data_IF_151017084331
#
_entry.id   IF_151017084331
#
_cell.length_a   1.000
_cell.length_b   1.000
_cell.length_c   1.000
_cell.angle_alpha   90.00
_cell.angle_beta   90.00
_cell.angle_gamma   90.00
#
_symmetry.space_group_name_H-M   'P 1'
#
loop_
_entity.id
_entity.type
_entity.pdbx_description
1 polymer ?
#
# COMPACT_ATOMS: atom_id res chain seq x y z
N UNK A 1 -51.29 -5.79 -18.44
CA UNK A 1 -49.95 -5.60 -17.95
C UNK A 1 -49.27 -3.73 -18.05
N UNK A 2 -49.41 -3.07 -17.41
CA UNK A 2 -49.42 -1.74 -16.96
C UNK A 2 -48.43 -1.24 -17.31
N UNK A 3 -47.43 -2.16 -17.29
CA UNK A 3 -45.70 -1.75 -17.64
C UNK A 3 -45.13 -2.18 -19.24
N UNK A 4 -44.56 -1.97 -19.26
CA UNK A 4 -42.91 -2.60 -20.38
C UNK A 4 -42.92 -3.41 -20.24
N UNK A 5 -42.44 -4.88 -20.82
CA UNK A 5 -41.31 -5.84 -20.37
C UNK A 5 -40.21 -4.89 -20.85
N UNK A 6 -38.74 -5.03 -19.51
CA UNK A 6 -37.91 -4.35 -19.75
C UNK A 6 -36.67 -4.60 -19.30
N UNK A 7 -36.81 -6.30 -19.06
CA UNK A 7 -35.61 -7.00 -19.12
C UNK A 7 -34.90 -7.79 -20.58
N UNK A 8 -34.04 -7.65 -20.70
CA UNK A 8 -33.35 -8.05 -21.86
C UNK A 8 -32.56 -9.12 -22.30
N UNK A 9 -32.87 -10.20 -21.01
CA UNK A 9 -31.71 -11.31 -20.62
C UNK A 9 -32.64 -12.28 -20.81
N UNK A 10 -34.32 -12.52 -20.42
CA UNK A 10 -34.99 -13.42 -19.78
C UNK A 10 -36.06 -13.27 -21.46
N UNK A 11 -36.92 -14.64 -21.45
CA UNK A 11 -38.24 -14.44 -22.17
C UNK A 11 -38.03 -14.87 -23.42
N UNK A 12 -39.44 -15.38 -23.87
CA UNK A 12 -39.70 -16.06 -25.78
C UNK A 12 -40.02 -14.91 -26.08
N UNK A 13 -39.76 -14.91 -27.46
CA UNK A 13 -40.86 -13.64 -28.37
C UNK A 13 -41.79 -14.36 -28.69
N UNK A 14 -42.99 -13.20 -28.98
CA UNK A 14 -44.44 -13.55 -29.20
C UNK A 14 -45.10 -12.66 -29.90
N UNK A 15 -45.07 -12.85 -31.23
CA UNK A 15 -46.15 -11.96 -31.90
C UNK A 15 -44.95 -10.89 -32.93
N UNK A 16 -44.29 -11.50 -33.03
CA UNK A 16 -42.64 -10.92 -33.25
C UNK A 16 -42.43 -11.46 -34.99
N UNK A 17 -43.27 -12.41 -35.56
CA UNK A 17 -43.26 -12.70 -37.00
C UNK A 17 -42.26 -14.09 -37.15
N UNK A 18 -41.08 -13.46 -37.94
CA UNK A 18 -39.66 -14.16 -38.01
C UNK A 18 -38.91 -14.80 -36.48
N UNK A 19 -39.66 -13.77 -35.76
CA UNK A 19 -38.29 -13.68 -34.19
C UNK A 19 -39.70 -14.72 -33.38
N UNK A 20 -40.64 -15.20 -33.85
CA UNK A 20 -41.71 -16.08 -32.89
C UNK A 20 -40.80 -17.06 -31.99
N UNK A 21 -40.95 -17.57 -30.70
CA UNK A 21 -40.17 -19.07 -30.17
C UNK A 21 -38.96 -18.92 -29.82
N UNK A 22 -38.16 -17.78 -30.41
CA UNK A 22 -36.39 -17.49 -30.24
C UNK A 22 -36.33 -17.03 -28.56
N UNK A 23 -35.63 -17.26 -27.61
CA UNK A 23 -35.15 -16.41 -26.63
C UNK A 23 -34.22 -14.97 -26.94
N UNK A 24 -34.82 -14.12 -26.04
CA UNK A 24 -34.00 -12.83 -26.23
C UNK A 24 -33.14 -13.16 -27.12
N UNK A 25 -31.49 -13.54 -26.21
CA UNK A 25 -30.50 -13.58 -26.81
C UNK A 25 -30.70 -13.95 -28.38
N UNK A 26 -31.14 -15.53 -28.60
CA UNK A 26 -31.42 -15.63 -30.10
C UNK A 26 -31.83 -14.64 -31.21
N UNK A 27 -33.00 -13.83 -30.43
CA UNK A 27 -33.99 -12.89 -31.47
C UNK A 27 -33.16 -11.59 -32.00
N UNK A 28 -31.90 -11.56 -30.93
CA UNK A 28 -31.29 -10.48 -31.46
C UNK A 28 -30.06 -10.77 -32.40
N UNK A 29 -29.71 -11.49 -32.13
CA UNK A 29 -28.68 -12.74 -33.06
C UNK A 29 -29.30 -12.61 -34.88
N UNK A 30 -30.15 -12.96 -34.14
CA UNK A 30 -31.55 -12.96 -35.87
C UNK A 30 -31.65 -12.09 -36.48
N UNK A 31 -32.56 -11.11 -35.98
CA UNK A 31 -32.07 -9.62 -36.00
C UNK A 31 -31.37 -8.48 -36.97
N UNK A 32 -30.35 -8.62 -36.37
CA UNK A 32 -29.16 -8.34 -36.69
C UNK A 32 -28.32 -8.81 -37.74
N UNK A 33 -28.73 -10.13 -38.33
CA UNK A 33 -28.51 -10.64 -39.16
C UNK A 33 -29.44 -10.53 -40.49
N UNK A 34 -31.05 -10.55 -39.98
CA UNK A 34 -31.69 -9.70 -40.60
C UNK A 34 -31.61 -8.20 -41.42
N UNK A 35 -30.95 -7.50 -40.35
CA UNK A 35 -30.76 -6.07 -40.98
C UNK A 35 -29.36 -5.89 -41.76
N UNK A 36 -28.92 -7.01 -41.86
CA UNK A 36 -27.48 -6.63 -42.43
C UNK A 36 -27.29 -7.39 -43.96
N UNK A 37 -28.35 -8.47 -43.82
CA UNK A 37 -28.95 -9.24 -45.34
C UNK A 37 -29.60 -8.28 -45.98
N UNK A 38 -30.49 -7.57 -45.41
CA UNK A 38 -31.21 -6.47 -46.02
C UNK A 38 -30.89 -4.91 -45.88
N UNK A 39 -29.28 -4.82 -45.69
CA UNK A 39 -28.74 -3.73 -46.21
C UNK A 39 -29.43 -2.13 -45.12
N UNK A 40 -30.44 -2.87 -43.94
CA UNK A 40 -30.85 -2.08 -43.08
C UNK A 40 -30.07 -1.53 -41.69
N UNK A 41 -29.11 -2.75 -41.25
CA UNK A 41 -28.43 -1.92 -40.19
C UNK A 41 -27.01 -2.90 -39.96
N UNK A 42 -26.30 -2.78 -39.40
CA UNK A 42 -25.23 -3.82 -39.07
C UNK A 42 -24.72 -4.10 -37.39
N UNK A 43 -24.22 -5.20 -37.04
CA UNK A 43 -23.68 -5.16 -35.52
C UNK A 43 -22.73 -3.69 -35.72
N UNK A 44 -23.03 -3.34 -34.15
CA UNK A 44 -21.71 -2.41 -33.56
C UNK A 44 -21.56 -2.48 -32.39
N UNK A 45 -20.29 -3.16 -31.72
CA UNK A 45 -19.84 -2.95 -30.74
C UNK A 45 -19.68 -1.12 -30.33
N UNK A 46 -20.70 -1.09 -28.71
CA UNK A 46 -20.48 0.13 -28.29
C UNK A 46 -19.64 -0.03 -26.74
N UNK A 47 -18.22 0.32 -26.96
CA UNK A 47 -17.43 0.59 -25.48
C UNK A 47 -17.97 1.60 -24.35
N UNK A 48 -18.29 1.10 -23.11
CA UNK A 48 -17.90 1.53 -21.91
C UNK A 48 -17.13 3.14 -21.87
N UNK A 49 -15.77 2.61 -22.06
CA UNK A 49 -14.91 3.40 -21.88
C UNK A 49 -15.00 4.62 -22.64
N UNK A 50 -14.47 5.80 -21.99
CA UNK A 50 -14.29 6.93 -22.81
C UNK A 50 -13.26 6.96 -23.38
N UNK A 51 -13.07 7.68 -24.43
CA UNK A 51 -12.06 8.07 -25.20
C UNK A 51 -10.90 9.20 -24.11
N UNK A 52 -9.84 8.74 -24.60
CA UNK A 52 -8.80 9.64 -23.32
C UNK A 52 -8.70 10.98 -24.47
N UNK A 53 -8.98 12.19 -23.75
CA UNK A 53 -8.33 13.00 -24.31
C UNK A 53 -7.21 13.26 -24.43
N UNK A 54 -6.08 12.97 -25.29
CA UNK A 54 -4.81 13.13 -25.20
C UNK A 54 -4.13 14.45 -25.88
N UNK A 55 -4.74 15.35 -25.39
CA UNK A 55 -4.18 17.20 -25.43
C UNK A 55 -4.55 18.05 -24.46
N UNK A 56 -3.84 18.65 -23.88
CA UNK A 56 -4.24 19.38 -22.76
C UNK A 56 -3.47 21.04 -23.52
N UNK A 57 -3.79 22.28 -22.98
CA UNK A 57 -3.41 23.84 -23.16
C UNK A 57 -2.68 24.14 -22.36
N UNK A 58 -1.17 23.46 -22.40
CA UNK A 58 -0.43 23.67 -21.09
C UNK A 58 1.09 23.69 -21.78
N UNK A 59 1.92 24.35 -21.04
CA UNK A 59 2.98 24.58 -21.48
C UNK A 59 4.09 22.90 -20.91
N UNK A 60 3.66 22.39 -19.52
CA UNK A 60 4.26 21.56 -19.25
C UNK A 60 3.54 20.26 -19.86
N UNK A 61 4.43 19.43 -19.98
CA UNK A 61 4.02 18.35 -20.72
C UNK A 61 4.68 18.09 -22.13
N UNK A 62 5.04 16.89 -22.61
CA UNK A 62 5.32 16.13 -23.85
C UNK A 62 4.60 17.05 -25.28
N UNK A 63 5.58 17.34 -26.47
CA UNK A 63 4.69 18.28 -27.12
C UNK A 63 4.77 17.01 -28.28
N UNK A 64 3.40 17.13 -29.10
CA UNK A 64 2.79 16.49 -29.78
C UNK A 64 3.64 16.68 -30.95
N UNK A 65 4.25 15.32 -31.56
CA UNK A 65 5.25 15.39 -32.65
C UNK A 65 4.32 15.80 -34.05
N UNK A 66 3.07 16.41 -34.59
CA UNK A 66 2.40 16.61 -34.92
C UNK A 66 2.32 18.30 -36.27
N UNK A 67 2.00 18.36 -37.30
CA UNK A 67 2.14 19.35 -37.92
C UNK A 67 0.49 19.63 -38.37
N UNK A 68 0.54 20.34 -39.01
CA UNK A 68 -0.94 20.62 -39.71
C UNK A 68 -0.49 21.56 -41.08
N UNK A 69 -0.54 20.84 -41.97
CA UNK A 69 -0.51 21.59 -43.28
C UNK A 69 -1.99 22.00 -44.12
N UNK A 70 -2.54 23.04 -44.66
CA UNK A 70 -3.52 23.21 -45.25
C UNK A 70 -3.93 22.35 -46.34
N UNK A 71 -2.46 21.94 -47.32
CA UNK A 71 -3.20 21.05 -48.37
C UNK A 71 -2.94 19.22 -47.85
N UNK A 72 -2.39 19.08 -46.87
CA UNK A 72 -2.06 17.94 -46.49
C UNK A 72 -2.93 17.11 -45.50
N UNK A 73 -2.93 18.11 -44.52
CA UNK A 73 -3.92 17.70 -42.90
C UNK A 73 -2.94 17.81 -42.16
N UNK A 74 -2.89 17.05 -40.73
CA UNK A 74 -2.15 16.57 -40.10
C UNK A 74 -1.48 15.79 -40.27
N UNK A 75 0.29 16.11 -40.54
CA UNK A 75 1.32 15.07 -40.78
C UNK A 75 2.14 14.99 -39.37
N UNK A 76 2.90 13.31 -38.72
CA UNK A 76 4.11 13.43 -37.93
C UNK A 76 4.81 14.02 -38.26
N UNK A 77 5.73 13.88 -37.75
CA UNK A 77 7.12 14.80 -37.80
C UNK A 77 8.18 13.67 -37.99
N UNK A 78 9.27 13.72 -38.54
CA UNK A 78 9.90 12.59 -39.49
C UNK A 78 10.48 12.57 -37.93
N UNK A 79 10.95 11.21 -37.83
CA UNK A 79 11.78 10.78 -36.53
C UNK A 79 12.93 10.91 -36.65
N UNK A 80 13.66 11.85 -37.68
CA UNK A 80 14.97 12.43 -37.62
C UNK A 80 14.87 13.99 -36.66
N UNK A 81 13.59 14.56 -36.50
CA UNK A 81 13.47 15.74 -35.89
C UNK A 81 13.43 15.20 -34.66
N UNK A 82 12.92 14.19 -34.00
CA UNK A 82 13.08 13.80 -32.41
C UNK A 82 14.43 14.19 -31.45
N UNK A 83 14.43 14.63 -30.24
CA UNK A 83 13.16 14.75 -29.94
C UNK A 83 12.71 15.84 -29.85
N UNK A 84 11.05 16.38 -30.13
CA UNK A 84 10.75 18.09 -29.98
C UNK A 84 10.65 17.94 -28.84
N UNK A 85 11.80 19.82 -28.57
CA UNK A 85 11.74 19.89 -27.60
C UNK A 85 10.97 21.35 -27.72
N UNK A 86 10.88 21.65 -26.35
CA UNK A 86 9.54 22.78 -26.19
C UNK A 86 10.24 24.14 -25.97
N UNK A 87 9.74 24.77 -26.72
CA UNK A 87 10.56 26.40 -26.90
C UNK A 87 10.62 26.81 -25.17
N UNK A 88 12.28 27.67 -25.16
CA UNK A 88 12.38 28.46 -23.58
C UNK A 88 11.39 29.71 -23.55
N UNK A 89 10.17 29.72 -22.51
CA UNK A 89 9.15 30.62 -22.41
C UNK A 89 9.15 31.34 -21.33
N UNK A 90 8.25 32.35 -20.99
CA UNK A 90 8.33 32.68 -19.22
C UNK A 90 7.34 32.91 -19.07
N UNK A 91 6.23 32.91 -20.00
CA UNK A 91 4.77 32.96 -19.44
C UNK A 91 3.65 31.62 -20.33
N UNK A 92 3.36 30.95 -19.42
CA UNK A 92 3.16 29.36 -18.72
C UNK A 92 1.95 29.52 -18.96
N UNK A 93 0.98 30.84 -19.12
CA UNK A 93 -0.12 30.91 -18.65
C UNK A 93 -1.23 30.43 -20.34
N UNK A 94 -2.37 29.54 -19.97
CA UNK A 94 -3.03 29.94 -21.17
C UNK A 94 -3.74 31.26 -21.57
N UNK A 95 -3.82 31.46 -22.99
CA UNK A 95 -4.89 32.80 -23.56
C UNK A 95 -5.90 33.00 -22.55
N UNK A 96 -6.48 34.03 -23.13
CA UNK A 96 -8.14 34.33 -22.80
C UNK A 96 -8.90 33.75 -22.71
N UNK A 97 -8.74 32.99 -24.13
CA UNK A 97 -9.50 32.11 -24.83
C UNK A 97 -9.30 30.35 -24.42
N UNK A 98 -8.25 30.06 -23.44
CA UNK A 98 -8.11 28.80 -23.58
C UNK A 98 -7.13 28.42 -24.40
N UNK A 99 -6.44 29.23 -25.02
CA UNK A 99 -5.37 28.59 -26.14
C UNK A 99 -3.95 28.27 -25.32
N UNK A 100 -3.43 27.24 -25.79
CA UNK A 100 -2.06 26.95 -25.70
C UNK A 100 -1.07 28.02 -24.72
N UNK A 101 -0.59 28.28 -24.40
CA UNK A 101 0.72 29.10 -24.29
C UNK A 101 1.86 29.22 -25.53
N UNK A 102 1.79 27.99 -25.60
CA UNK A 102 2.62 27.50 -27.12
C UNK A 102 2.29 28.62 -27.87
N UNK A 103 0.96 28.18 -28.26
CA UNK A 103 0.12 29.16 -29.87
C UNK A 103 0.92 30.41 -29.91
N UNK A 104 1.20 31.07 -28.76
CA UNK A 104 1.81 32.99 -29.00
C UNK A 104 3.27 32.51 -29.33
N UNK A 105 3.94 31.77 -29.26
CA UNK A 105 5.27 31.49 -29.89
C UNK A 105 4.85 31.04 -31.75
N UNK A 106 4.76 32.23 -31.95
CA UNK A 106 5.06 31.95 -33.75
C UNK A 106 6.62 31.76 -34.50
N UNK A 107 7.27 31.98 -33.75
CA UNK A 107 8.87 31.54 -34.53
C UNK A 107 8.42 29.85 -34.38
N UNK A 108 8.29 29.33 -33.10
CA UNK A 108 8.38 27.39 -32.53
C UNK A 108 7.06 27.27 -33.45
N UNK A 109 6.06 27.93 -33.40
CA UNK A 109 4.44 27.29 -34.23
C UNK A 109 4.80 27.05 -35.76
N UNK A 110 5.71 28.11 -36.37
CA UNK A 110 5.59 28.10 -38.33
C UNK A 110 6.70 26.96 -38.40
N UNK A 111 6.21 26.43 -38.89
CA UNK A 111 7.44 24.94 -39.92
C UNK A 111 7.19 24.56 -41.43
N UNK A 112 7.61 23.76 -41.61
CA UNK A 112 7.30 22.91 -43.13
C UNK A 112 6.91 21.83 -43.30
N UNK A 113 6.11 21.78 -43.50
CA UNK A 113 5.22 20.49 -43.67
C UNK A 113 6.10 18.88 -44.21
N UNK A 114 6.22 18.19 -43.50
CA UNK A 114 7.37 17.01 -44.01
C UNK A 114 6.47 16.39 -45.47
N UNK A 115 5.65 16.60 -45.61
CA UNK A 115 5.03 15.45 -46.68
C UNK A 115 5.22 16.84 -48.23
N UNK A 116 5.00 17.83 -47.92
CA UNK A 116 4.84 18.39 -49.56
C UNK A 116 5.58 19.85 -49.37
N UNK A 117 6.81 20.03 -48.15
CA UNK A 117 7.51 21.10 -48.27
C UNK A 117 6.84 22.50 -48.19
N UNK A 118 5.46 22.27 -48.09
CA UNK A 118 4.51 24.31 -47.81
C UNK A 118 4.52 23.88 -46.61
N UNK A 119 4.43 25.57 -46.22
CA UNK A 119 4.40 26.08 -44.87
C UNK A 119 2.90 24.75 -43.93
N UNK A 120 3.43 24.73 -42.61
CA UNK A 120 2.30 23.89 -41.71
C UNK A 120 2.75 25.16 -40.22
N UNK A 121 1.89 24.26 -39.18
CA UNK A 121 1.96 25.13 -38.35
C UNK A 121 1.88 23.65 -37.30
N UNK A 122 2.85 23.52 -36.32
CA UNK A 122 3.07 22.64 -34.88
C UNK A 122 1.66 22.28 -33.84
N UNK A 123 1.51 21.51 -33.91
CA UNK A 123 0.28 21.47 -32.39
C UNK A 123 1.45 22.16 -31.53
N UNK A 124 0.41 22.78 -30.93
CA UNK A 124 0.56 23.61 -29.71
C UNK A 124 0.03 22.85 -28.11
N UNK A 125 -0.78 22.01 -28.35
CA UNK A 125 -0.84 21.34 -27.09
C UNK A 125 0.12 20.50 -26.85
N UNK A 126 -0.34 19.76 -25.58
CA UNK A 126 1.08 19.35 -24.70
C UNK A 126 0.30 17.92 -24.37
N UNK A 127 0.74 16.62 -24.48
CA UNK A 127 0.83 15.54 -23.89
C UNK A 127 0.16 15.29 -22.55
N UNK A 128 -1.11 14.85 -21.87
CA UNK A 128 -1.26 14.72 -20.82
C UNK A 128 -0.14 13.95 -19.68
N UNK A 129 -0.16 14.65 -18.36
CA UNK A 129 0.82 13.79 -17.48
C UNK A 129 0.77 12.31 -17.33
N UNK A 130 -0.13 11.88 -17.65
CA UNK A 130 -0.30 10.02 -17.27
C UNK A 130 -0.02 10.22 -19.11
N UNK A 131 0.81 10.56 -19.89
CA UNK A 131 1.40 10.19 -21.28
C UNK A 131 2.49 9.49 -20.94
N UNK A 132 3.42 10.16 -20.58
CA UNK A 132 4.82 10.07 -19.68
C UNK A 132 5.16 9.16 -18.22
N UNK A 133 4.09 9.62 -17.35
CA UNK A 133 4.01 8.23 -16.84
C UNK A 133 3.47 6.60 -17.00
N UNK A 134 3.06 6.64 -18.29
CA UNK A 134 2.04 5.52 -18.43
C UNK A 134 3.33 4.23 -19.54
N UNK A 135 4.85 4.94 -19.13
CA UNK A 135 5.67 4.20 -19.85
C UNK A 135 7.44 4.35 -18.75
N UNK A 136 7.20 5.23 -18.15
CA UNK A 136 8.28 5.36 -17.13
C UNK A 136 9.08 4.20 -16.56
N UNK A 137 8.33 3.34 -16.52
CA UNK A 137 8.82 1.93 -15.72
C UNK A 137 9.57 1.06 -16.69
N UNK A 138 8.96 1.24 -17.98
CA UNK A 138 10.12 0.52 -19.36
C UNK A 138 11.15 1.34 -19.34
N UNK A 139 11.59 2.80 -19.22
CA UNK A 139 12.35 2.98 -19.42
C UNK A 139 13.49 3.03 -18.27
N UNK A 140 13.05 2.97 -17.26
CA UNK A 140 13.86 2.66 -15.45
C UNK A 140 14.78 1.16 -16.03
N UNK A 141 14.47 0.37 -16.70
CA UNK A 141 14.49 -0.82 -17.71
C UNK A 141 15.79 -0.14 -18.08
N UNK A 142 16.25 0.39 -18.34
CA UNK A 142 17.51 1.17 -19.79
C UNK A 142 17.34 2.81 -19.65
N UNK A 143 17.36 3.09 -18.72
CA UNK A 143 17.59 4.75 -18.57
C UNK A 143 18.98 5.40 -19.65
N UNK A 144 19.43 4.72 -20.24
CA UNK A 144 20.45 5.07 -20.85
C UNK A 144 20.65 4.56 -22.85
N UNK A 145 19.64 3.92 -23.08
CA UNK A 145 19.31 3.40 -24.20
C UNK A 145 19.20 4.89 -24.84
N UNK A 146 19.54 4.67 -26.18
CA UNK A 146 19.41 6.40 -26.86
C UNK A 146 18.57 5.91 -28.08
N UNK A 147 18.86 4.52 -29.03
CA UNK A 147 17.92 4.00 -29.78
C UNK A 147 16.71 3.38 -29.76
N UNK A 148 16.19 3.33 -28.55
CA UNK A 148 14.94 2.68 -28.41
C UNK A 148 14.32 3.38 -26.98
N UNK A 149 13.24 3.19 -26.52
CA UNK A 149 12.59 2.92 -25.20
C UNK A 149 13.49 2.19 -24.28
N UNK A 150 13.71 1.36 -24.42
CA UNK A 150 14.86 0.21 -23.75
C UNK A 150 14.79 -0.72 -24.70
N UNK A 151 16.41 -1.38 -24.28
CA UNK A 151 16.82 -2.26 -25.14
C UNK A 151 16.15 -3.32 -25.32
N UNK A 152 16.11 -4.38 -26.14
CA UNK A 152 15.28 -5.59 -25.96
C UNK A 152 15.60 -6.42 -24.88
N UNK A 153 16.73 -6.56 -24.79
CA UNK A 153 17.52 -7.48 -23.31
C UNK A 153 17.09 -7.19 -22.09
N UNK A 154 16.77 -5.90 -21.91
CA UNK A 154 16.70 -5.02 -20.31
C UNK A 154 14.88 -5.61 -20.46
N UNK A 155 13.97 -4.94 -21.39
CA UNK A 155 12.81 -5.49 -21.57
C UNK A 155 11.95 -6.91 -21.31
N UNK A 156 13.52 -7.81 -22.06
CA UNK A 156 13.05 -9.24 -21.83
C UNK A 156 13.25 -10.03 -20.57
N UNK A 157 14.33 -9.26 -19.68
CA UNK A 157 15.09 -9.04 -18.31
C UNK A 157 13.84 -8.80 -17.16
N UNK A 158 13.70 -7.38 -17.35
CA UNK A 158 13.00 -7.28 -16.19
C UNK A 158 11.08 -7.02 -16.56
N UNK A 159 10.82 -6.84 -17.75
CA UNK A 159 9.22 -7.11 -17.97
C UNK A 159 8.82 -8.87 -17.89
N UNK A 160 7.76 -8.97 -17.14
CA UNK A 160 6.43 -7.46 -16.78
C UNK A 160 7.28 -7.54 -15.55
N UNK A 161 6.64 -6.05 -14.56
CA UNK A 161 6.64 -5.75 -13.78
C UNK A 161 6.67 -6.65 -12.41
N UNK A 162 7.62 -7.64 -11.16
CA UNK A 162 7.04 -8.24 -10.61
C UNK A 162 6.42 -8.17 -9.14
N UNK A 163 6.29 -6.41 -9.07
CA UNK A 163 5.47 -6.15 -7.70
C UNK A 163 5.67 -4.89 -7.66
N UNK A 164 4.35 -4.03 -8.42
CA UNK A 164 3.79 -2.56 -8.47
C UNK A 164 3.22 -2.39 -7.37
N UNK A 165 3.68 -1.32 -6.18
CA UNK A 165 3.01 -0.75 -5.31
C UNK A 165 2.73 0.98 -6.04
N UNK A 166 1.09 0.97 -5.63
CA UNK A 166 0.81 2.59 -5.65
C UNK A 166 -0.39 2.90 -4.72
N UNK A 167 -0.89 4.15 -4.48
CA UNK A 167 -2.41 4.67 -4.00
C UNK A 167 -3.15 4.04 -5.41
N UNK A 168 -4.42 3.69 -4.57
CA UNK A 168 -5.57 3.11 -4.86
C UNK A 168 -5.87 3.93 -6.05
N UNK A 169 -5.92 5.35 -5.72
CA UNK A 169 -6.55 6.65 -6.53
C UNK A 169 -6.10 6.25 -8.20
N UNK A 170 -4.57 5.68 -8.49
CA UNK A 170 -4.47 5.36 -9.31
C UNK A 170 -4.65 4.11 -10.32
N UNK A 171 -6.01 3.28 -9.73
CA UNK A 171 -6.49 2.40 -10.32
C UNK A 171 -7.44 2.85 -11.60
N UNK A 172 -7.58 3.37 -11.52
CA UNK A 172 -8.73 4.82 -12.61
C UNK A 172 -7.54 5.68 -13.07
N UNK A 173 -6.36 6.23 -12.82
CA UNK A 173 -5.54 7.56 -13.68
C UNK A 173 -4.88 6.69 -13.98
N UNK A 174 -3.23 6.32 -13.35
CA UNK A 174 -1.64 6.01 -13.83
C UNK A 174 -1.75 4.51 -14.37
N UNK A 175 -2.56 2.96 -13.49
CA UNK A 175 -2.37 2.29 -13.83
C UNK A 175 -3.54 1.87 -15.13
N UNK A 176 -4.31 2.45 -15.48
CA UNK A 176 -5.56 2.32 -16.71
C UNK A 176 -4.90 2.59 -17.92
N UNK A 177 -4.17 4.04 -17.27
CA UNK A 177 -3.29 5.04 -18.98
C UNK A 177 -2.18 3.53 -19.77
N UNK A 178 -0.96 3.81 -18.56
CA UNK A 178 0.01 2.52 -18.35
C UNK A 178 -0.26 1.37 -18.85
N UNK A 179 -1.13 0.75 -18.24
CA UNK A 179 -1.57 -0.70 -19.30
C UNK A 179 -2.18 -0.65 -20.53
N UNK A 180 -2.94 0.59 -21.30
CA UNK A 180 -3.26 0.55 -21.74
C UNK A 180 -1.90 0.99 -23.23
N UNK A 181 -1.45 2.06 -22.49
CA UNK A 181 -0.41 1.92 -23.37
C UNK A 181 0.86 0.38 -23.38
N UNK A 182 1.33 0.15 -22.89
CA UNK A 182 1.69 -1.19 -22.71
C UNK A 182 1.09 -2.39 -23.55
N UNK A 183 -0.19 -2.53 -23.36
CA UNK A 183 -0.54 -3.33 -24.54
C UNK A 183 -0.80 -3.31 -25.94
N UNK A 184 -0.86 -1.54 -26.21
CA UNK A 184 -0.50 -1.17 -27.35
C UNK A 184 1.05 -1.21 -27.85
N UNK A 185 2.03 -0.93 -27.28
CA UNK A 185 3.32 -1.30 -27.15
C UNK A 185 3.60 -2.85 -27.44
N UNK A 186 2.76 -3.76 -26.43
CA UNK A 186 2.68 -5.25 -26.95
C UNK A 186 1.85 -5.41 -28.76
N UNK A 187 0.98 -5.05 -28.73
CA UNK A 187 0.70 -5.13 -30.06
C UNK A 187 1.78 -5.37 -31.48
N UNK A 188 2.73 -3.89 -31.24
CA UNK A 188 3.24 -3.05 -32.29
C UNK A 188 4.54 -4.11 -31.56
N UNK A 189 4.86 -5.03 -31.04
CA UNK A 189 6.22 -5.94 -30.74
C UNK A 189 7.45 -4.89 -30.37
N UNK A 190 7.14 -4.24 -29.17
CA UNK A 190 8.17 -3.24 -28.41
C UNK A 190 8.04 -3.99 -27.37
N UNK A 191 7.42 -4.71 -26.49
CA UNK A 191 7.78 -5.28 -25.31
C UNK A 191 6.77 -6.76 -25.39
N UNK A 192 7.81 -7.51 -24.25
CA UNK A 192 7.59 -9.04 -24.49
C UNK A 192 6.63 -9.51 -23.94
N UNK A 193 5.90 -8.64 -23.18
CA UNK A 193 4.50 -9.44 -22.33
C UNK A 193 3.14 -8.71 -22.62
N UNK A 194 1.82 -8.78 -22.44
CA UNK A 194 0.68 -8.46 -22.53
C UNK A 194 0.21 -7.48 -21.64
N UNK A 195 0.70 -7.66 -20.22
CA UNK A 195 0.79 -6.91 -19.00
C UNK A 195 1.84 -6.41 -18.54
N UNK A 196 2.07 -5.39 -18.11
CA UNK A 196 2.67 -4.54 -17.80
C UNK A 196 3.67 -5.27 -16.37
N UNK A 197 2.88 -5.53 -15.20
CA UNK A 197 2.63 -5.84 -13.71
C UNK A 197 2.12 -7.45 -13.47
N UNK A 198 2.77 -7.90 -13.13
CA UNK A 198 2.48 -9.67 -12.46
C UNK A 198 1.59 -9.46 -10.88
N UNK A 199 1.81 -8.39 -10.26
CA UNK A 199 1.37 -8.33 -8.90
C UNK A 199 1.21 -7.17 -8.66
N UNK A 200 0.03 -6.32 -7.88
CA UNK A 200 -0.40 -5.07 -7.38
C UNK A 200 -0.71 -5.09 -6.29
N UNK A 201 -0.41 -4.28 -5.69
CA UNK A 201 -0.75 -3.75 -4.11
C UNK A 201 -1.56 -2.36 -4.31
N UNK A 202 -2.36 -1.73 -3.63
CA UNK A 202 -2.70 -1.07 -3.22
C UNK A 202 -2.30 -0.27 -1.75
N UNK A 203 -1.10 0.35 -1.46
CA UNK A 203 -1.37 0.86 0.00
C UNK A 203 -2.42 1.86 0.61
N UNK A 204 -2.90 1.69 1.50
CA UNK A 204 -3.89 2.68 2.60
C UNK A 204 -3.31 4.38 2.17
N UNK A 205 -4.85 4.84 2.24
CA UNK A 205 -4.13 6.45 2.55
C UNK A 205 -4.59 6.48 3.79
N UNK A 206 -3.40 7.75 4.36
CA UNK A 206 -2.84 8.25 5.79
C UNK A 206 -4.32 9.50 5.26
N UNK A 207 -5.39 9.13 6.83
CA UNK A 207 -6.48 10.42 6.71
C UNK A 207 -6.13 11.51 7.75
N UNK A 208 -6.88 12.40 7.58
CA UNK A 208 -6.55 13.46 9.26
C UNK A 208 -7.45 13.86 9.23
N UNK A 209 -7.86 14.61 10.81
CA UNK A 209 -8.75 15.13 11.21
C UNK A 209 -9.59 16.06 10.33
N UNK A 210 -11.07 15.74 10.52
CA UNK A 210 -11.88 16.63 9.83
C UNK A 210 -12.13 18.21 10.75
N UNK A 211 -11.61 19.48 10.50
CA UNK A 211 -12.06 20.33 10.62
C UNK A 211 -13.31 20.72 11.59
N UNK A 212 -14.31 20.14 10.35
CA UNK A 212 -15.48 20.80 10.18
C UNK A 212 -16.24 19.39 11.02
N UNK A 213 -15.86 18.81 11.43
CA UNK A 213 -16.32 17.64 12.62
C UNK A 213 -16.86 18.43 14.07
N UNK A 214 -17.97 17.92 14.04
CA UNK A 214 -18.11 18.64 15.80
C UNK A 214 -17.37 18.46 16.89
N UNK A 215 -16.53 16.74 16.87
CA UNK A 215 -15.65 16.13 17.71
C UNK A 215 -14.75 16.81 17.88
N UNK A 216 -14.13 17.24 16.73
CA UNK A 216 -12.36 18.41 16.37
C UNK A 216 -12.59 19.59 16.14
N UNK A 217 -13.97 20.18 16.73
CA UNK A 217 -14.22 21.91 16.75
C UNK A 217 -13.26 21.96 18.36
N UNK A 218 -12.96 23.45 18.11
CA UNK A 218 -11.95 23.77 19.84
C UNK A 218 -13.50 23.49 20.69
N UNK A 219 -13.03 23.19 21.71
CA UNK A 219 -13.99 23.21 23.01
C UNK A 219 -15.22 24.68 22.97
N UNK A 220 -14.83 25.71 22.93
CA UNK A 220 -15.30 27.07 22.90
C UNK A 220 -16.26 27.02 21.62
N UNK A 221 -15.83 26.56 20.68
CA UNK A 221 -16.88 26.59 19.76
C UNK A 221 -18.09 25.14 19.72
N UNK A 222 -17.73 24.01 20.07
CA UNK A 222 -18.74 22.96 20.63
C UNK A 222 -19.64 23.55 21.88
N UNK A 223 -19.43 24.54 23.11
CA UNK A 223 -20.01 24.98 23.81
C UNK A 223 -20.84 26.05 23.00
N UNK A 224 -20.37 27.11 22.20
CA UNK A 224 -21.05 27.84 21.38
C UNK A 224 -22.13 27.35 20.59
N UNK A 225 -21.63 26.57 20.07
CA UNK A 225 -22.77 25.50 19.24
C UNK A 225 -23.92 25.12 19.94
N UNK A 226 -23.67 24.48 21.05
CA UNK A 226 -24.40 23.15 22.20
C UNK A 226 -25.40 24.39 22.53
N UNK A 227 -25.20 25.83 22.74
CA UNK A 227 -25.95 26.91 23.35
C UNK A 227 -26.71 27.28 22.16
N UNK A 228 -26.21 27.25 21.13
CA UNK A 228 -26.63 27.96 20.17
C UNK A 228 -28.14 26.80 19.13
N UNK A 229 -28.00 25.25 18.94
CA UNK A 229 -28.21 23.97 18.69
C UNK A 229 -29.00 23.58 19.80
N UNK A 230 -28.90 23.80 21.12
CA UNK A 230 -29.43 23.13 22.28
C UNK A 230 -29.32 21.44 22.51
N UNK A 231 -28.51 20.74 21.65
CA UNK A 231 -27.89 19.60 21.48
C UNK A 231 -26.71 19.50 20.38
N UNK A 232 -26.50 18.29 20.60
CA UNK A 232 -24.81 18.03 19.77
C UNK A 232 -25.41 17.37 18.59
N UNK A 233 -26.25 16.58 18.64
CA UNK A 233 -26.91 15.64 17.37
C UNK A 233 -27.67 16.93 15.91
N UNK A 234 -27.93 18.58 16.68
CA UNK A 234 -28.81 19.77 16.12
C UNK A 234 -27.26 21.00 15.74
N UNK A 235 -26.68 20.43 16.35
CA UNK A 235 -25.26 21.33 16.16
C UNK A 235 -24.62 20.02 14.85
N UNK A 236 -24.64 19.17 14.97
CA UNK A 236 -23.70 18.01 14.22
C UNK A 236 -24.71 18.29 12.81
N UNK A 237 -26.07 18.64 12.29
CA UNK A 237 -26.63 18.42 11.49
C UNK A 237 -26.63 20.08 10.85
N UNK A 238 -26.46 20.93 12.13
CA UNK A 238 -26.15 22.64 11.20
C UNK A 238 -24.70 22.41 10.52
N UNK A 239 -23.48 22.11 11.04
CA UNK A 239 -22.10 21.78 10.30
C UNK A 239 -22.64 20.97 9.23
N UNK A 240 -23.24 19.81 8.94
CA UNK A 240 -23.88 19.24 7.84
C UNK A 240 -24.25 19.95 6.89
N UNK A 241 -25.51 20.89 6.48
CA UNK A 241 -26.27 21.34 6.60
C UNK A 241 -25.01 23.09 5.54
N UNK A 242 -23.93 23.58 6.61
CA UNK A 242 -23.26 24.11 6.31
C UNK A 242 -21.67 23.68 5.15
N UNK A 243 -21.68 22.62 5.33
CA UNK A 243 -20.07 21.98 5.39
C UNK A 243 -20.34 20.57 4.51
N UNK A 244 -21.28 20.03 3.95
CA UNK A 244 -21.82 18.80 3.60
C UNK A 244 -21.41 17.90 4.19
N UNK A 245 -21.88 16.64 3.73
CA UNK A 245 -21.78 15.10 4.30
C UNK A 245 -21.01 14.84 5.29
N UNK A 246 -19.73 15.27 4.54
CA UNK A 246 -18.54 15.17 5.59
C UNK A 246 -18.23 15.47 6.38
N UNK A 247 -18.86 16.55 7.05
CA UNK A 247 -19.12 17.10 8.45
C UNK A 247 -19.36 16.36 9.30
N UNK A 248 -19.83 14.91 9.00
CA UNK A 248 -20.01 13.99 9.88
C UNK A 248 -19.04 12.86 10.17
N UNK A 249 -18.04 13.23 9.03
CA UNK A 249 -16.71 11.84 9.50
C UNK A 249 -15.90 12.74 10.27
N UNK A 250 -15.45 12.32 11.56
CA UNK A 250 -14.53 13.16 12.32
C UNK A 250 -13.47 12.81 11.62
N UNK A 251 -13.10 11.99 10.66
CA UNK A 251 -11.53 11.68 10.05
C UNK A 251 -12.18 11.47 8.47
N UNK A 252 -11.29 12.19 7.54
CA UNK A 252 -11.10 12.40 6.09
C UNK A 252 -9.99 12.43 5.39
N UNK A 253 -9.71 12.30 4.22
CA UNK A 253 -8.73 12.86 3.22
C UNK A 253 -8.06 13.69 3.55
N UNK A 254 -6.96 13.79 3.79
CA UNK A 254 -6.06 15.08 3.89
C UNK A 254 -6.21 16.12 2.40
N UNK A 255 -6.06 17.27 2.66
CA UNK A 255 -6.30 18.09 1.34
C UNK A 255 -6.07 19.55 1.60
N UNK A 256 -4.93 20.66 1.00
CA UNK A 256 -5.01 21.64 1.02
C UNK A 256 -5.95 22.73 1.50
N UNK A 257 -7.24 22.22 0.89
CA UNK A 257 -8.62 23.36 1.18
C UNK A 257 -9.25 23.02 2.80
N UNK A 258 -9.38 21.83 3.41
CA UNK A 258 -9.26 21.47 4.81
C UNK A 258 -8.28 21.85 5.57
N UNK A 259 -7.32 21.89 5.00
CA UNK A 259 -5.97 22.79 5.92
C UNK A 259 -5.80 21.43 7.01
N UNK A 260 -5.96 20.26 6.97
CA UNK A 260 -5.79 19.16 7.86
C UNK A 260 -5.06 18.11 7.05
N UNK A 261 -3.78 18.60 6.28
CA UNK A 261 -2.28 18.52 6.16
C UNK A 261 -1.11 18.81 7.04
N UNK A 262 -0.52 17.26 7.37
CA UNK A 262 0.26 16.79 7.82
C UNK A 262 1.60 17.25 6.96
N UNK A 263 2.46 18.18 7.54
CA UNK A 263 4.06 18.54 6.44
C UNK A 263 4.56 17.23 7.19
N UNK A 264 5.84 16.54 6.05
CA UNK A 264 6.36 15.68 6.68
C UNK A 264 7.97 16.52 7.25
N UNK A 265 8.18 17.18 6.53
CA UNK A 265 8.85 18.70 6.86
C UNK A 265 9.27 18.60 8.13
N UNK A 266 7.96 19.28 8.76
CA UNK A 266 7.70 19.84 10.26
C UNK A 266 7.97 18.02 11.32
N UNK A 267 7.37 17.00 10.66
CA UNK A 267 7.20 15.77 11.57
C UNK A 267 9.26 15.48 11.91
N UNK A 268 9.56 15.13 10.30
CA UNK A 268 11.50 15.12 10.59
C UNK A 268 12.10 15.95 11.38
N UNK A 269 12.15 17.28 11.26
CA UNK A 269 12.54 18.83 12.54
C UNK A 269 11.90 18.22 13.99
N UNK A 270 11.15 17.92 14.27
CA UNK A 270 10.96 17.21 15.46
C UNK A 270 11.06 16.09 15.78
N UNK A 271 10.60 15.21 15.16
CA UNK A 271 11.32 13.63 15.72
C UNK A 271 12.39 12.94 15.55
N UNK A 272 12.99 13.28 13.76
CA UNK A 272 13.66 12.13 12.95
C UNK A 272 13.06 11.90 11.98
N UNK A 273 13.73 11.90 11.11
CA UNK A 273 13.22 10.93 9.44
C UNK A 273 13.09 9.28 10.18
N UNK A 274 14.34 8.95 10.79
CA UNK A 274 13.76 7.51 11.41
C UNK A 274 12.62 7.19 12.64
N UNK A 275 12.27 8.23 13.12
CA UNK A 275 10.75 7.75 13.86
C UNK A 275 9.54 8.25 12.84
N UNK A 276 9.55 9.29 12.10
CA UNK A 276 8.94 9.05 11.21
C UNK A 276 8.11 8.01 10.18
N UNK A 277 10.01 7.20 9.74
CA UNK A 277 9.45 6.12 8.76
C UNK A 277 8.69 4.91 9.96
N UNK A 278 9.38 4.56 11.02
CA UNK A 278 8.93 3.59 11.61
C UNK A 278 7.36 3.89 11.97
N UNK A 279 6.79 4.80 12.05
CA UNK A 279 5.58 5.32 12.50
C UNK A 279 4.60 5.65 11.44
N UNK A 280 5.22 5.73 10.44
CA UNK A 280 4.04 5.30 9.06
C UNK A 280 4.07 4.00 8.92
N UNK A 281 4.82 2.94 8.96
CA UNK A 281 4.87 1.34 8.70
C UNK A 281 4.30 1.13 10.11
N UNK A 282 4.08 1.42 11.30
CA UNK A 282 3.60 1.11 12.03
C UNK A 282 2.29 0.97 12.38
N UNK A 283 1.38 2.58 12.08
CA UNK A 283 0.48 3.07 12.14
C UNK A 283 -0.88 2.12 11.95
N UNK A 284 -0.70 1.04 10.86
CA UNK A 284 -1.87 0.37 10.43
C UNK A 284 -1.06 -1.31 9.61
N UNK A 285 -2.12 -1.89 8.94
CA UNK A 285 -2.19 -2.31 7.93
C UNK A 285 -1.75 -1.76 6.58
N UNK A 286 -0.97 -2.40 6.26
CA UNK A 286 0.18 -1.79 4.93
C UNK A 286 -1.13 -1.12 3.80
N UNK A 287 -2.12 -1.77 3.63
CA UNK A 287 -3.32 -1.78 2.39
C UNK A 287 -4.46 -1.13 2.97
N UNK A 288 -4.75 -1.08 4.94
CA UNK A 288 -6.08 -0.49 4.83
C UNK A 288 -5.69 1.00 4.97
N UNK A 289 -6.68 2.47 4.89
CA UNK A 289 -6.35 3.41 5.67
C UNK A 289 -6.37 3.66 6.87
N UNK A 290 -5.67 4.03 7.54
CA UNK A 290 -5.15 5.07 8.48
C UNK A 290 -5.30 6.80 9.06
N UNK A 291 -5.83 6.99 9.86
CA UNK A 291 -5.30 7.93 10.66
C UNK A 291 -4.43 8.53 11.15
N UNK A 292 -3.92 9.68 11.01
CA UNK A 292 -2.64 10.00 11.28
C UNK A 292 -3.18 10.37 13.45
N UNK A 293 -2.01 10.17 13.58
CA UNK A 293 -2.11 10.04 15.17
C UNK A 293 -0.91 10.86 16.03
N UNK A 294 -0.70 11.93 15.99
CA UNK A 294 0.83 12.97 16.18
C UNK A 294 1.22 11.98 17.76
N UNK A 295 0.48 12.06 18.79
CA UNK A 295 0.47 11.68 20.13
C UNK A 295 1.19 10.06 20.29
N UNK A 296 1.06 9.53 19.12
CA UNK A 296 1.86 7.91 18.69
C UNK A 296 3.08 7.38 18.10
N UNK A 297 3.33 8.91 17.13
CA UNK A 297 4.99 9.02 17.37
C UNK A 297 5.41 8.73 17.93
N UNK A 298 5.63 9.74 19.43
CA UNK A 298 6.04 9.65 20.69
C UNK A 298 6.40 8.44 20.62
N UNK A 299 6.16 7.55 20.89
CA UNK A 299 5.56 5.94 21.09
C UNK A 299 7.01 5.58 20.37
N UNK A 300 6.74 5.46 19.03
CA UNK A 300 8.20 4.92 18.25
C UNK A 300 9.11 6.12 18.72
N UNK A 301 9.24 7.31 18.93
CA UNK A 301 10.98 7.79 19.11
C UNK A 301 11.55 7.63 20.57
N UNK A 302 10.61 6.83 21.59
CA UNK A 302 11.00 6.03 22.56
C UNK A 302 11.66 5.00 22.55
N UNK A 303 10.89 4.22 21.06
CA UNK A 303 11.23 2.54 20.73
C UNK A 303 13.16 3.25 19.99
N UNK A 304 12.89 4.02 19.46
CA UNK A 304 14.34 4.06 19.08
C UNK A 304 15.45 4.27 20.12
N UNK A 305 14.51 5.24 20.83
CA UNK A 305 15.83 5.91 22.11
C UNK A 305 15.90 4.65 23.02
N UNK A 306 15.57 3.57 23.13
CA UNK A 306 15.66 1.96 24.13
C UNK A 306 16.50 1.76 22.59
N UNK A 307 16.28 1.54 21.88
CA UNK A 307 17.02 -0.04 20.87
C UNK A 307 18.56 1.06 21.05
N UNK A 308 18.82 2.34 20.69
CA UNK A 308 19.99 2.78 20.93
C UNK A 308 20.30 3.04 22.28
N UNK A 309 19.65 3.23 23.41
CA UNK A 309 20.50 2.44 24.64
C UNK A 309 21.28 1.65 25.09
N UNK A 310 20.50 0.27 24.49
CA UNK A 310 21.03 -1.00 24.29
C UNK A 310 22.43 -0.93 24.13
N UNK A 311 23.05 -0.19 23.38
CA UNK A 311 24.56 0.09 23.01
C UNK A 311 24.95 -0.32 24.23
N UNK A 312 24.82 0.87 25.31
CA UNK A 312 25.38 1.57 26.48
C UNK A 312 25.03 -0.02 27.78
N UNK A 313 24.01 -1.01 27.05
CA UNK A 313 24.05 -1.76 28.08
C UNK A 313 24.42 -3.60 27.65
N UNK A 314 25.61 -3.24 26.94
CA UNK A 314 26.06 -4.70 26.26
C UNK A 314 26.57 -5.38 27.65
N UNK A 315 26.03 -6.90 27.72
CA UNK A 315 26.86 -7.59 28.42
C UNK A 315 27.50 -8.83 27.99
N UNK A 316 28.50 -9.64 28.82
CA UNK A 316 29.41 -10.63 28.02
C UNK A 316 28.51 -11.93 27.52
N UNK A 317 29.32 -12.16 26.73
CA UNK A 317 28.52 -13.26 25.87
C UNK A 317 28.45 -13.31 24.44
N UNK A 318 28.96 -14.42 24.16
CA UNK A 318 29.17 -14.73 22.78
C UNK A 318 27.97 -15.55 22.00
N UNK A 319 27.20 -14.91 20.87
CA UNK A 319 26.05 -15.15 20.59
C UNK A 319 24.88 -14.99 21.17
N UNK A 320 24.05 -15.43 21.10
CA UNK A 320 22.67 -15.51 21.32
C UNK A 320 22.68 -16.10 22.85
N UNK A 321 22.33 -15.31 23.39
CA UNK A 321 22.25 -16.48 25.41
C UNK A 321 20.65 -17.29 25.05
N UNK A 322 20.61 -18.33 26.11
CA UNK A 322 20.00 -19.47 25.99
C UNK A 322 18.69 -18.76 26.23
N UNK A 323 18.10 -17.69 26.75
CA UNK A 323 17.25 -17.36 27.91
C UNK A 323 16.71 -16.93 27.01
N UNK A 324 16.83 -15.93 25.39
CA UNK A 324 16.91 -15.29 24.22
C UNK A 324 16.45 -15.71 23.33
N UNK A 325 17.60 -16.91 22.81
CA UNK A 325 17.82 -17.91 21.85
C UNK A 325 16.68 -17.87 20.85
N UNK A 326 15.77 -18.75 21.58
CA UNK A 326 14.17 -18.94 20.91
C UNK A 326 13.88 -17.83 20.36
N UNK A 327 13.16 -16.60 21.26
CA UNK A 327 12.89 -15.47 20.78
C UNK A 327 13.53 -14.78 19.23
N UNK A 328 14.80 -14.80 19.81
CA UNK A 328 15.98 -13.89 18.54
C UNK A 328 15.19 -14.70 17.14
N UNK A 329 15.74 -16.42 16.78
CA UNK A 329 15.23 -16.52 16.08
C UNK A 329 13.58 -17.00 15.71
N UNK A 330 12.99 -16.58 16.26
CA UNK A 330 11.47 -16.19 15.84
C UNK A 330 11.27 -14.95 15.33
N UNK A 331 12.22 -14.17 15.67
CA UNK A 331 11.74 -12.75 15.51
C UNK A 331 12.58 -12.47 14.33
N UNK A 332 13.60 -12.84 13.71
CA UNK A 332 14.55 -13.21 12.58
C UNK A 332 13.31 -13.84 11.64
N UNK A 333 12.69 -14.74 11.75
CA UNK A 333 11.83 -15.89 10.82
C UNK A 333 10.62 -14.59 10.77
N UNK A 334 9.62 -14.18 12.00
CA UNK A 334 9.04 -13.46 11.53
C UNK A 334 8.87 -12.08 10.67
N UNK A 335 9.95 -11.41 11.36
CA UNK A 335 10.34 -9.88 10.69
C UNK A 335 10.53 -9.93 9.30
N UNK A 336 11.40 -11.18 8.66
CA UNK A 336 11.31 -11.38 7.04
C UNK A 336 10.40 -11.44 6.92
N UNK A 337 9.62 -12.79 7.51
CA UNK A 337 8.18 -13.34 6.33
C UNK A 337 7.14 -11.68 6.74
N UNK A 338 6.97 -10.85 7.35
CA UNK A 338 6.20 -9.87 7.59
C UNK A 338 6.74 -8.81 6.62
N UNK A 339 7.86 -8.52 6.29
CA UNK A 339 8.42 -7.22 5.02
C UNK A 339 7.99 -8.25 4.17
N UNK A 340 8.19 -9.35 3.89
CA UNK A 340 7.81 -9.46 2.37
C UNK A 340 6.31 -9.67 2.28
N UNK A 341 5.59 -9.80 3.24
CA UNK A 341 4.24 -10.02 2.93
C UNK A 341 3.93 -8.58 3.26
N UNK A 342 4.46 -7.11 3.32
CA UNK A 342 4.19 -6.13 3.92
C UNK A 342 3.43 -5.56 4.94
N UNK A 343 3.33 -6.72 5.92
CA UNK A 343 3.34 -6.79 7.44
C UNK A 343 3.76 -5.82 7.86
N UNK A 344 4.07 -4.68 7.95
CA UNK A 344 5.34 -3.94 8.47
C UNK A 344 4.77 -3.64 9.74
N UNK A 345 3.58 -3.60 10.17
CA UNK A 345 3.50 -2.87 11.52
C UNK A 345 3.40 -4.24 12.58
N UNK A 346 3.11 -5.49 12.37
CA UNK A 346 3.62 -6.77 12.82
C UNK A 346 5.01 -6.92 13.28
N UNK A 347 6.00 -6.70 12.08
CA UNK A 347 7.24 -6.70 12.30
C UNK A 347 7.99 -5.46 13.32
N UNK A 348 7.51 -4.74 13.31
CA UNK A 348 7.94 -3.40 14.27
C UNK A 348 7.40 -4.06 15.56
N UNK A 349 6.17 -4.66 15.41
CA UNK A 349 5.75 -5.16 17.19
C UNK A 349 6.59 -6.41 17.54
N UNK A 350 6.68 -7.06 16.57
CA UNK A 350 8.00 -8.23 16.82
C UNK A 350 9.22 -7.75 17.45
N UNK A 351 9.88 -6.65 16.80
CA UNK A 351 11.11 -6.10 16.95
C UNK A 351 10.85 -5.09 18.40
N UNK A 352 9.63 -5.01 19.10
CA UNK A 352 9.46 -3.98 20.45
C UNK A 352 9.40 -5.02 21.17
N UNK A 353 9.03 -6.45 20.82
CA UNK A 353 8.75 -7.49 22.02
C UNK A 353 9.97 -8.53 22.33
N UNK A 354 10.93 -8.39 21.42
CA UNK A 354 12.07 -8.70 21.66
C UNK A 354 13.29 -7.77 22.15
N UNK A 355 13.05 -6.10 21.99
CA UNK A 355 13.58 -5.15 22.83
C UNK A 355 12.99 -4.94 24.43
N UNK A 356 12.39 -5.22 24.49
CA UNK A 356 11.82 -5.27 25.59
C UNK A 356 11.72 -6.85 26.69
N UNK A 357 12.04 -8.06 26.17
CA UNK A 357 12.89 -8.96 26.19
C UNK A 357 14.18 -8.85 26.65
N UNK A 358 15.07 -7.95 25.80
CA UNK A 358 16.48 -7.32 25.93
C UNK A 358 16.51 -6.82 27.51
N UNK A 359 15.79 -6.23 27.57
CA UNK A 359 15.43 -5.33 28.72
C UNK A 359 15.76 -6.13 30.19
N UNK A 360 14.61 -7.02 30.09
CA UNK A 360 14.13 -8.09 30.83
C UNK A 360 15.44 -8.67 31.57
N UNK A 361 16.30 -9.11 30.55
CA UNK A 361 17.29 -9.85 30.80
C UNK A 361 18.43 -9.14 31.06
N UNK A 362 18.65 -7.98 31.19
CA UNK A 362 19.39 -7.51 31.82
C UNK A 362 19.93 -6.44 30.44
N UNK A 363 19.96 -6.38 29.35
CA UNK A 363 20.56 -6.02 28.38
C UNK A 363 20.65 -6.93 27.10
N UNK A 364 21.73 -6.38 26.09
CA UNK A 364 22.03 -7.42 25.47
C UNK A 364 23.38 -7.91 25.24
N UNK A 365 23.11 -9.10 24.33
CA UNK A 365 25.08 -9.12 23.93
C UNK A 365 25.34 -8.94 22.60
N UNK A 366 26.30 -8.21 22.18
CA UNK A 366 27.11 -7.66 20.95
C UNK A 366 26.31 -7.82 19.80
N UNK A 367 26.10 -9.37 19.36
CA UNK A 367 25.32 -10.47 18.58
C UNK A 367 23.82 -10.16 18.55
N UNK A 368 23.33 -10.16 19.93
CA UNK A 368 21.94 -9.84 19.85
C UNK A 368 21.50 -8.70 19.57
N UNK A 369 22.41 -7.29 20.33
CA UNK A 369 21.87 -5.87 19.35
C UNK A 369 22.67 -6.04 17.94
N UNK A 370 23.54 -6.43 17.25
CA UNK A 370 23.52 -6.71 15.83
C UNK A 370 22.69 -7.20 14.69
N UNK A 371 22.02 -8.36 15.31
CA UNK A 371 20.54 -8.51 14.81
C UNK A 371 19.42 -7.70 15.11
N UNK A 372 18.93 -7.04 15.88
CA UNK A 372 18.09 -5.86 16.11
C UNK A 372 18.49 -4.83 15.16
N UNK A 373 19.88 -4.38 15.05
CA UNK A 373 19.83 -3.30 14.50
C UNK A 373 19.79 -3.89 12.80
N UNK A 374 20.39 -4.96 12.58
CA UNK A 374 20.22 -5.45 11.20
C UNK A 374 18.53 -5.69 10.67
N UNK A 375 17.94 -6.27 11.51
CA UNK A 375 16.28 -6.35 11.34
C UNK A 375 15.36 -4.59 11.29
N UNK A 376 15.93 -3.52 11.90
CA UNK A 376 15.61 -2.19 11.71
C UNK A 376 15.70 -1.76 11.34
N UNK A 377 16.89 -1.88 10.20
CA UNK A 377 17.50 -1.24 9.76
C UNK A 377 16.69 -0.60 8.06
N UNK A 378 15.49 -1.44 7.92
CA UNK A 378 14.50 -1.12 6.72
C UNK A 378 13.70 -0.01 7.44
N UNK A 379 13.08 0.29 8.43
CA UNK A 379 12.57 1.24 9.14
C UNK A 379 13.19 1.94 9.99
N UNK A 380 14.51 2.02 10.18
CA UNK A 380 15.38 3.24 10.61
C UNK A 380 16.37 3.24 10.32
N UNK A 381 16.71 3.66 9.30
CA UNK A 381 18.14 3.05 8.97
C UNK A 381 19.42 4.24 9.02
N UNK A 382 18.70 5.39 9.44
CA UNK A 382 20.05 6.61 9.65
C UNK A 382 20.63 6.05 11.21
N UNK A 383 19.84 5.64 12.17
CA UNK A 383 20.00 5.26 13.42
C UNK A 383 20.81 3.87 13.33
N UNK A 384 20.64 3.19 12.53
CA UNK A 384 21.09 1.71 12.61
C UNK A 384 21.88 1.73 12.03
N UNK A 385 22.77 2.43 10.69
CA UNK A 385 23.83 2.46 10.40
C UNK A 385 24.83 2.97 11.30
N UNK A 386 24.57 3.99 12.28
CA UNK A 386 25.58 4.72 13.46
C UNK A 386 25.28 3.79 14.31
N UNK A 387 24.41 2.87 14.77
CA UNK A 387 24.51 1.80 16.06
C UNK A 387 25.73 0.59 15.31
N UNK A 388 25.65 0.62 13.85
CA UNK A 388 26.34 -0.41 13.65
C UNK A 388 27.89 -0.42 13.40
N UNK A 389 28.43 0.99 12.94
CA UNK A 389 29.88 1.78 13.46
C UNK A 389 30.31 1.84 14.95
N UNK A 390 29.47 1.99 15.53
CA UNK A 390 29.37 2.30 17.23
C UNK A 390 29.70 0.60 17.86
N UNK A 391 29.17 -0.49 17.09
CA UNK A 391 29.24 -1.81 17.41
C UNK A 391 30.65 -2.20 17.27
N UNK A 392 31.31 -1.84 16.28
CA UNK A 392 32.52 -1.80 15.99
C UNK A 392 32.72 -2.26 14.36
N UNK A 393 31.74 -2.00 13.74
CA UNK A 393 32.25 -2.20 11.82
C UNK A 393 32.87 -1.50 11.60
N UNK A 394 33.31 -1.52 10.36
CA UNK A 394 33.77 0.05 9.63
C UNK A 394 32.99 0.65 9.20
N UNK A 395 33.08 1.84 8.64
CA UNK A 395 32.22 2.88 8.43
C UNK A 395 31.95 2.38 6.63
N UNK A 396 33.29 1.68 6.07
CA UNK A 396 32.68 1.39 4.47
C UNK A 396 31.99 0.23 4.91
N UNK A 397 31.53 -0.68 5.82
CA UNK A 397 30.66 -1.51 5.94
C UNK A 397 29.24 -1.74 6.06
N UNK A 398 28.61 -0.90 4.61
CA UNK A 398 27.28 -0.30 5.40
C UNK A 398 26.61 -1.29 5.70
N UNK A 399 25.71 -1.27 6.44
CA UNK A 399 24.63 -2.25 7.08
C UNK A 399 23.64 -2.85 6.01
N UNK A 400 23.19 -1.75 5.00
CA UNK A 400 22.39 -1.91 3.98
C UNK A 400 22.49 -2.93 2.82
N UNK A 401 23.89 -3.29 3.16
CA UNK A 401 24.25 -4.51 1.83
C UNK A 401 24.74 -5.69 2.93
N UNK A 402 24.84 -5.59 4.03
CA UNK A 402 25.06 -6.50 5.12
C UNK A 402 23.67 -7.87 4.70
N UNK A 403 24.42 -9.57 5.07
CA UNK A 403 23.30 -10.24 4.78
C UNK A 403 22.10 -10.02 5.27
N UNK A 404 20.86 -10.60 5.14
CA UNK A 404 20.15 -10.77 6.36
C UNK A 404 20.28 -11.73 7.00
N UNK A 405 20.02 -11.15 8.17
CA UNK A 405 20.34 -12.46 9.32
C UNK A 405 19.61 -13.89 9.37
N UNK A 406 20.20 -15.13 9.27
CA UNK A 406 19.61 -16.21 9.58
C UNK A 406 19.16 -16.86 10.18
N UNK A 407 17.70 -17.73 10.55
CA UNK A 407 17.24 -18.03 11.70
C UNK A 407 17.62 -19.91 11.39
N UNK A 408 17.78 -20.61 12.58
CA UNK A 408 17.47 -21.75 12.60
C UNK A 408 16.10 -22.20 13.26
N UNK A 409 15.30 -23.21 11.94
CA UNK A 409 13.89 -23.43 12.52
C UNK A 409 14.07 -24.40 13.68
N UNK A 410 14.68 -25.32 13.92
CA UNK A 410 15.06 -26.41 15.34
C UNK A 410 14.74 -25.06 16.53
N UNK A 411 15.68 -24.24 16.49
CA UNK A 411 15.75 -22.88 17.35
C UNK A 411 14.28 -21.91 18.01
N UNK A 412 13.46 -22.07 17.10
CA UNK A 412 11.79 -21.55 16.99
C UNK A 412 11.00 -21.43 17.49
N UNK A 413 11.72 -23.24 18.11
CA UNK A 413 10.43 -23.82 19.01
C UNK A 413 10.90 -23.79 20.45
N UNK A 414 9.40 -23.31 21.40
CA UNK A 414 9.92 -23.27 22.57
C UNK A 414 9.91 -24.64 22.86
N UNK A 415 11.05 -24.78 24.17
CA UNK A 415 11.57 -25.76 24.71
C UNK A 415 10.55 -26.13 26.25
N UNK A 416 9.79 -24.93 26.55
CA UNK A 416 8.61 -24.98 27.41
C UNK A 416 7.28 -24.28 27.09
N UNK A 417 6.40 -24.70 27.59
CA UNK A 417 5.51 -24.13 27.79
C UNK A 417 4.79 -23.62 28.86
N UNK A 418 4.38 -22.92 29.41
CA UNK A 418 3.04 -22.79 30.38
C UNK A 418 2.05 -23.15 30.31
N UNK A 419 1.42 -24.10 31.23
CA UNK A 419 -0.22 -24.47 30.52
C UNK A 419 -0.41 -23.78 32.37
N UNK A 420 -1.76 -23.71 32.25
CA UNK A 420 -3.00 -23.32 33.38
C UNK A 420 -3.46 -24.83 34.12
N UNK A 421 -2.69 -24.68 35.24
CA UNK A 421 -3.95 -25.89 36.33
C UNK A 421 -4.92 -25.21 36.59
N UNK A 422 -6.19 -26.24 36.93
CA UNK A 422 -7.36 -26.37 37.29
C UNK A 422 -7.59 -27.71 38.46
N UNK A 423 -8.05 -26.58 38.75
CA UNK A 423 -9.33 -27.55 40.08
C UNK A 423 -10.48 -27.24 39.84
N UNK A 424 -11.61 -28.02 39.62
CA UNK A 424 -12.89 -27.88 39.23
C UNK A 424 -13.04 -26.68 38.16
N UNK A 425 -12.64 -26.38 37.59
CA UNK A 425 -12.90 -25.01 36.13
C UNK A 425 -11.98 -23.96 37.11
N UNK A 426 -11.00 -23.84 38.26
CA UNK A 426 -10.84 -22.77 38.40
C UNK A 426 -9.06 -23.06 38.63
N UNK A 427 -8.61 -21.84 38.06
CA UNK A 427 -7.17 -21.83 37.93
C UNK A 427 -6.63 -21.95 39.22
N UNK A 428 -5.64 -23.16 39.46
CA UNK A 428 -5.11 -22.69 40.83
C UNK A 428 -3.14 -22.18 40.55
N UNK A 429 -2.61 -22.94 39.59
CA UNK A 429 -1.05 -22.58 38.83
C UNK A 429 -1.06 -22.64 37.96
N UNK A 430 0.24 -21.68 37.38
CA UNK A 430 0.60 -22.03 35.89
C UNK A 430 2.00 -22.27 36.21
N UNK A 431 2.37 -23.38 35.48
CA UNK A 431 3.30 -24.32 35.21
C UNK A 431 4.28 -24.25 33.89
N UNK A 432 5.36 -23.66 33.89
CA UNK A 432 6.74 -24.16 32.76
C UNK A 432 6.64 -26.21 32.66
N UNK A 433 6.34 -26.26 31.32
CA UNK A 433 6.63 -27.52 31.40
C UNK A 433 7.45 -27.81 30.20
N UNK A 434 8.27 -28.78 29.59
CA UNK A 434 8.68 -29.17 28.57
C UNK A 434 7.34 -29.44 27.61
N UNK A 435 7.36 -28.69 26.23
CA UNK A 435 6.45 -28.38 25.21
C UNK A 435 5.92 -30.07 24.71
N UNK A 436 7.14 -30.56 24.79
CA UNK A 436 6.60 -31.84 24.38
C UNK A 436 5.51 -33.32 25.39
N UNK A 437 5.84 -32.45 26.46
CA UNK A 437 5.15 -33.54 27.82
C UNK A 437 3.79 -33.53 27.48
N UNK A 438 4.06 -35.30 27.73
CA UNK A 438 2.94 -36.23 27.71
C UNK A 438 1.77 -35.69 28.79
N UNK A 439 1.10 -36.45 28.33
CA UNK A 439 -0.28 -36.20 29.40
C UNK A 439 -0.28 -36.27 30.57
N UNK A 440 0.28 -37.78 30.75
CA UNK A 440 0.43 -38.10 32.45
C UNK A 440 1.97 -37.77 32.95
N UNK A 441 2.77 -37.20 32.52
CA UNK A 441 3.69 -36.32 33.28
C UNK A 441 3.02 -34.76 33.35
N UNK A 442 2.37 -34.30 32.27
CA UNK A 442 1.67 -33.08 32.64
C UNK A 442 0.86 -32.98 34.03
N UNK A 443 0.28 -33.89 34.05
CA UNK A 443 -0.91 -34.45 35.10
C UNK A 443 -0.04 -34.45 36.24
N UNK A 444 1.05 -35.53 36.10
CA UNK A 444 1.65 -35.64 37.32
C UNK A 444 2.56 -34.21 38.28
N UNK A 445 2.89 -33.59 37.21
CA UNK A 445 3.46 -31.90 37.60
C UNK A 445 2.63 -31.18 38.29
N UNK A 446 1.39 -31.40 37.58
CA UNK A 446 0.15 -30.61 37.95
C UNK A 446 -0.38 -30.81 39.51
N UNK A 447 -0.11 -32.03 39.73
CA UNK A 447 -0.93 -32.62 41.05
C UNK A 447 0.85 -31.96 42.35
N UNK A 448 1.96 -32.48 41.63
CA UNK A 448 2.63 -32.07 42.66
C UNK A 448 2.89 -30.31 42.90
N UNK A 449 2.34 -29.69 42.39
CA UNK A 449 2.47 -28.42 42.53
C UNK A 449 1.78 -27.83 44.14
N UNK A 450 2.23 -27.16 45.06
CA UNK A 450 1.57 -26.74 46.29
C UNK A 450 0.16 -26.41 46.57
N UNK A 451 0.07 -25.30 45.71
CA UNK A 451 -1.56 -24.57 45.32
C UNK A 451 -2.56 -25.56 44.76
N UNK A 452 -2.25 -26.79 43.86
CA UNK A 452 -2.99 -27.72 43.60
C UNK A 452 -3.05 -28.25 44.43
N UNK A 453 -2.06 -29.05 45.58
CA UNK A 453 -2.27 -30.04 46.13
C UNK A 453 -3.40 -29.90 47.68
N UNK A 454 -3.01 -28.09 48.13
CA UNK A 454 -3.81 -27.93 48.47
C UNK A 454 -5.24 -27.83 48.67
N UNK A 455 -5.41 -27.54 47.20
CA UNK A 455 -6.48 -27.16 46.61
C UNK A 455 -7.45 -28.80 46.30
N UNK A 456 -6.58 -29.76 46.00
CA UNK A 456 -7.10 -31.15 46.30
C UNK A 456 -7.69 -32.03 47.75
N UNK A 457 -7.19 -31.46 48.51
CA UNK A 457 -6.54 -31.91 50.36
C UNK A 457 -8.11 -32.30 50.51
N UNK A 458 -7.81 -33.30 51.09
CA UNK A 458 -9.94 -33.91 51.69
C UNK A 458 -10.43 -34.14 50.38
N UNK A 459 -10.10 -34.31 49.10
CA UNK A 459 -10.81 -34.89 48.00
C UNK A 459 -10.35 -35.88 47.37
N UNK A 460 -11.39 -36.49 46.20
CA UNK A 460 -11.25 -37.61 45.86
C UNK A 460 -10.90 -37.06 43.79
N UNK A 461 -9.49 -36.97 43.30
CA UNK A 461 -10.10 -36.66 41.88
C UNK A 461 -10.60 -37.61 40.72
N UNK A 462 -11.90 -37.33 40.39
CA UNK A 462 -12.73 -38.18 39.55
C UNK A 462 -12.68 -38.32 37.98
N UNK A 463 -11.63 -37.05 37.42
CA UNK A 463 -11.91 -36.68 35.99
C UNK A 463 -10.29 -35.94 35.86
N UNK A 464 -9.32 -36.17 34.94
CA UNK A 464 -8.00 -35.70 34.23
C UNK A 464 -8.27 -35.66 33.18
N UNK A 465 -8.21 -33.69 32.74
CA UNK A 465 -8.23 -33.66 31.73
C UNK A 465 -6.81 -32.88 31.24
N UNK A 466 -6.32 -33.30 30.05
CA UNK A 466 -4.59 -32.55 29.51
C UNK A 466 -5.33 -32.39 28.15
N UNK A 467 -5.04 -30.94 28.48
CA UNK A 467 -5.07 -29.97 26.38
C UNK A 467 -3.45 -29.58 26.15
N UNK A 468 -3.28 -30.24 25.91
CA UNK A 468 -1.64 -30.36 25.35
C UNK A 468 -1.23 -28.65 24.87
N UNK A 469 0.07 -28.25 25.83
CA UNK A 469 0.30 -26.88 25.66
C UNK A 469 -0.76 -25.82 26.39
N UNK A 470 -1.86 -26.01 26.82
CA UNK A 470 -2.55 -25.44 27.39
C UNK A 470 -3.11 -25.44 28.31
N UNK A 471 -3.49 -26.77 29.15
CA UNK A 471 -3.71 -26.26 30.21
C UNK A 471 -4.23 -28.44 30.85
N UNK A 472 -4.12 -28.40 31.98
CA UNK A 472 -4.93 -29.35 32.68
C UNK A 472 -5.58 -29.22 33.62
N UNK A 473 -6.53 -29.80 33.80
CA UNK A 473 -8.32 -29.65 34.78
C UNK A 473 -8.07 -30.84 35.23
N UNK A 474 -8.67 -30.67 36.78
CA UNK A 474 -8.05 -32.01 37.53
C UNK A 474 -9.79 -31.67 38.41
N UNK A 475 -11.10 -32.83 38.04
CA UNK A 475 -12.46 -32.66 38.66
C UNK A 475 -12.16 -33.26 39.68
N UNK A 476 -12.50 -33.02 41.09
CA UNK A 476 -12.65 -33.54 42.46
C UNK A 476 -13.67 -32.99 42.77
N UNK A 477 -13.98 -34.34 43.95
CA UNK A 477 -15.30 -34.46 44.54
C UNK A 477 -14.71 -34.49 46.05
N UNK A 478 -15.21 -33.94 47.05
CA UNK A 478 -14.56 -34.11 48.51
C UNK A 478 -16.42 -33.94 49.16
#
# INVERSE_FOLDING_TARGET
>A
DEAAFTDVATGTLVNSGFLNGLSVVDAKKKMITWLEENGKGRDKVNYKLRDWVFSRQRYWGEPIPMVHCDKCGWQPLPESSLPLTLPDITDFEPGPDGESPLARHTDWVKTTCPCCGGPATRETDTMPQWAGSSWYFLRYMDPHCKDALASKEALEYWSPVDWYNGGMEHTTLHLLYSRFWHKFLYDIGVVPSPEPYQKRTAHGMILGLNPHSFVNLPAEEQEKLLKEYGSQKAAEKALEEKYGEMARHPIVKMSKSLGNVINPDEVVDQYGADTMRLYEMFMGDFEQAAPWQTSAIAGCNRFLDRVWALSDKLVEGEGYRPAIETLMHQTIKKVGADIEGLKMNTAIAQLMTLVNALYDNGGATKAELETVVQLLNPFAPHMTEELWEKLGHSHNEQLAYYPWPQYEEAKCVESTVEIAVQVNGKVKARLKVAADIDAAAAIAAAKADPAVAAALEGKQVVKEIYVKGRLVNLAAKG
#
